data_IF_026353109620
#
_entry.id   IF_026353109620
#
_cell.length_a   1.000
_cell.length_b   1.000
_cell.length_c   1.000
_cell.angle_alpha   90.00
_cell.angle_beta   90.00
_cell.angle_gamma   90.00
#
_symmetry.space_group_name_H-M   'P 1'
#
loop_
_entity.id
_entity.type
_entity.pdbx_description
1 polymer ?
#
# COMPACT_ATOMS: atom_id res chain seq x y z
N UNK A 1 8.71 2.14 -0.78
CA UNK A 1 6.74 2.87 -1.69
C UNK A 1 6.69 3.91 -1.02
N UNK A 2 6.38 4.30 0.35
CA UNK A 2 5.80 5.56 0.49
C UNK A 2 6.68 6.82 0.55
N UNK A 3 7.83 6.74 0.75
CA UNK A 3 8.96 7.68 0.48
C UNK A 3 9.04 8.28 -1.21
N UNK A 4 9.31 7.60 -2.24
CA UNK A 4 9.03 7.63 -3.31
C UNK A 4 7.77 8.14 -3.69
N UNK A 5 6.81 6.96 -3.84
CA UNK A 5 5.16 7.88 -4.34
C UNK A 5 4.86 9.20 -3.60
N UNK A 6 5.06 9.52 -2.33
CA UNK A 6 5.02 10.98 -1.48
C UNK A 6 6.05 12.05 -2.06
N UNK A 7 6.90 11.57 -2.41
CA UNK A 7 8.08 12.22 -3.25
C UNK A 7 7.36 12.90 -5.13
N UNK A 8 6.76 11.85 -5.07
CA UNK A 8 6.73 12.08 -6.74
C UNK A 8 5.16 12.67 -7.08
N UNK A 9 4.44 12.43 -5.99
CA UNK A 9 2.91 13.13 -5.89
C UNK A 9 3.54 14.82 -5.61
N UNK A 10 4.47 14.95 -4.37
CA UNK A 10 4.74 16.42 -3.56
C UNK A 10 5.10 17.09 -4.98
N UNK A 11 5.94 16.23 -5.80
CA UNK A 11 6.98 17.02 -7.15
C UNK A 11 5.44 17.85 -8.24
N UNK A 12 4.78 16.75 -8.68
CA UNK A 12 3.71 16.92 -9.63
C UNK A 12 2.73 17.80 -9.09
N UNK A 13 2.28 17.37 -7.71
CA UNK A 13 1.07 19.02 -7.13
C UNK A 13 1.72 20.36 -6.98
N UNK A 14 3.32 20.25 -6.78
CA UNK A 14 3.92 21.87 -6.57
C UNK A 14 3.68 22.46 -8.19
N UNK A 15 4.62 21.58 -9.00
CA UNK A 15 4.32 21.71 -10.62
C UNK A 15 2.77 22.14 -11.18
N UNK A 16 1.80 21.33 -10.10
CA UNK A 16 0.24 21.49 -10.98
C UNK A 16 0.17 22.92 -10.62
N UNK A 17 0.35 23.34 -9.11
CA UNK A 17 -0.01 24.71 -8.38
C UNK A 17 0.24 25.55 -8.73
N UNK A 18 1.74 25.89 -8.99
CA UNK A 18 2.71 26.72 -9.88
C UNK A 18 1.64 27.29 -11.07
N UNK A 19 1.47 26.64 -11.31
CA UNK A 19 0.60 27.45 -12.87
C UNK A 19 -0.60 28.02 -12.46
N UNK A 20 -1.15 27.90 -10.94
CA UNK A 20 -2.32 28.77 -10.09
C UNK A 20 -1.70 29.74 -9.24
N UNK A 21 -0.93 30.01 -9.44
CA UNK A 21 -0.29 30.47 -7.97
C UNK A 21 -0.47 30.41 -6.73
N UNK A 22 -0.68 29.00 -6.46
CA UNK A 22 -1.30 28.52 -5.24
C UNK A 22 -0.49 27.45 -4.53
N UNK A 23 0.38 27.73 -4.64
CA UNK A 23 2.01 27.02 -4.24
C UNK A 23 2.15 26.57 -2.61
N UNK A 24 1.50 27.71 -2.28
CA UNK A 24 1.46 27.20 -0.28
C UNK A 24 0.62 26.59 0.05
N UNK A 25 -0.28 26.35 -0.37
CA UNK A 25 -1.33 24.79 -0.78
C UNK A 25 -0.91 23.50 -1.17
N UNK A 26 0.08 23.06 -1.69
CA UNK A 26 0.57 22.16 -2.22
C UNK A 26 0.64 21.12 -1.29
N UNK A 27 1.22 21.32 0.64
CA UNK A 27 1.30 20.63 1.30
C UNK A 27 0.21 20.09 1.89
N UNK A 28 -0.90 20.87 1.96
CA UNK A 28 -2.43 20.58 2.49
C UNK A 28 -3.06 19.55 1.65
N UNK A 29 -3.03 19.56 -0.33
CA UNK A 29 -3.66 18.95 -0.92
C UNK A 29 -2.41 17.55 -1.20
N UNK A 30 -1.31 17.27 -0.82
CA UNK A 30 -0.48 16.02 -0.68
C UNK A 30 -0.98 15.24 0.67
N UNK A 31 -0.97 15.80 1.96
CA UNK A 31 -1.23 15.39 3.20
C UNK A 31 -2.85 15.11 3.10
N UNK A 32 -3.65 15.32 2.46
CA UNK A 32 -5.25 14.75 2.36
C UNK A 32 -5.14 13.96 1.21
N UNK A 33 -4.46 13.77 0.33
CA UNK A 33 -4.26 13.00 -0.71
C UNK A 33 -3.75 11.90 -0.51
N UNK A 34 -2.40 11.81 0.20
CA UNK A 34 -2.16 11.04 1.19
C UNK A 34 -3.19 10.25 2.13
N UNK A 35 -3.39 10.64 3.06
CA UNK A 35 -4.05 10.08 3.88
C UNK A 35 -5.46 9.02 3.72
N UNK A 36 -6.52 10.41 2.82
CA UNK A 36 -7.64 9.14 2.84
C UNK A 36 -7.54 8.27 1.42
N UNK A 37 -6.26 8.11 0.53
CA UNK A 37 -6.88 7.82 -0.84
C UNK A 37 -5.27 6.61 -1.14
N UNK A 38 -4.58 7.66 -0.63
CA UNK A 38 -2.65 6.64 -1.43
C UNK A 38 -2.75 5.79 -0.31
N UNK A 39 -2.73 5.84 0.57
CA UNK A 39 -2.01 5.22 2.08
C UNK A 39 -3.01 4.12 2.32
N UNK A 40 -4.64 4.18 2.26
CA UNK A 40 -5.30 3.13 2.87
C UNK A 40 -5.20 2.18 1.46
N UNK A 41 -5.25 2.41 0.11
CA UNK A 41 -5.20 1.75 -0.83
C UNK A 41 -3.84 1.11 -1.20
N UNK A 42 -2.50 1.23 -1.40
CA UNK A 42 -1.72 1.12 -1.14
C UNK A 42 -0.93 -0.16 0.08
N UNK A 43 -1.57 0.73 1.20
CA UNK A 43 -1.44 -0.65 2.38
C UNK A 43 -2.12 -1.87 2.31
N UNK A 44 -3.81 -1.78 1.90
CA UNK A 44 -4.05 -3.30 1.41
C UNK A 44 -3.97 -4.02 0.23
N UNK A 45 -3.21 -3.31 -0.88
CA UNK A 45 -2.67 -3.60 -1.85
C UNK A 45 -1.46 -4.91 -1.40
N UNK A 46 -0.60 -4.30 -0.46
CA UNK A 46 0.96 -4.66 -0.24
C UNK A 46 0.43 -5.65 1.13
N UNK A 47 -0.70 -5.71 1.84
CA UNK A 47 -0.77 -7.03 2.69
C UNK A 47 -1.42 -8.04 2.33
N UNK A 48 -2.56 -7.56 1.35
CA UNK A 48 -3.00 -8.31 0.22
C UNK A 48 -2.03 -9.66 -0.46
N UNK A 49 -1.12 -8.22 -0.60
CA UNK A 49 -0.31 -9.64 -1.64
C UNK A 49 1.02 -10.23 -0.93
N UNK A 50 1.15 -10.04 -0.19
CA UNK A 50 2.59 -10.24 0.93
C UNK A 50 2.42 -11.45 1.53
N UNK A 51 1.59 -10.71 2.29
CA UNK A 51 0.54 -11.50 4.04
C UNK A 51 -0.29 -12.54 3.70
N UNK A 52 -0.85 -12.87 2.65
CA UNK A 52 -1.74 -13.75 1.71
C UNK A 52 -0.88 -15.16 0.95
N UNK A 53 0.28 -14.01 0.25
CA UNK A 53 1.11 -15.53 -0.16
C UNK A 53 1.85 -16.05 0.82
N UNK A 54 2.39 -15.72 2.09
CA UNK A 54 2.91 -16.23 2.90
C UNK A 54 1.96 -17.40 3.87
N UNK A 55 0.68 -16.87 4.20
CA UNK A 55 0.04 -17.84 4.97
C UNK A 55 -0.91 -18.94 3.80
N UNK A 56 -0.62 -18.37 2.28
CA UNK A 56 -1.46 -19.63 1.73
C UNK A 56 0.01 -20.69 1.73
N UNK A 57 1.40 -20.18 1.25
CA UNK A 57 2.37 -21.07 1.44
C UNK A 57 2.54 -21.73 2.09
N UNK A 58 2.69 -21.47 3.59
CA UNK A 58 2.31 -21.98 5.01
C UNK A 58 1.13 -23.13 4.95
N UNK A 59 0.06 -22.43 5.03
CA UNK A 59 -0.51 -23.95 4.76
C UNK A 59 -0.94 -25.11 3.50
N UNK A 60 0.05 -24.68 2.42
CA UNK A 60 0.37 -25.40 1.10
C UNK A 60 1.42 -26.44 1.69
N UNK A 61 2.36 -25.70 2.51
CA UNK A 61 3.32 -26.96 3.17
C UNK A 61 3.01 -28.04 4.20
N UNK A 62 1.84 -27.30 5.33
CA UNK A 62 1.04 -28.04 6.23
C UNK A 62 0.27 -29.74 5.31
N UNK A 63 -0.44 -28.80 4.53
CA UNK A 63 -1.54 -29.83 3.67
C UNK A 63 -0.77 -30.97 2.87
N UNK A 64 0.97 -30.60 2.08
CA UNK A 64 1.86 -31.75 1.94
C UNK A 64 2.75 -32.71 2.78
N UNK A 65 2.45 -32.04 4.00
CA UNK A 65 3.19 -32.71 5.17
C UNK A 65 2.29 -33.55 5.62
N UNK A 66 1.07 -33.65 5.49
CA UNK A 66 0.24 -34.35 5.98
C UNK A 66 -1.16 -33.92 7.21
N UNK A 67 0.24 -32.58 7.76
CA UNK A 67 -0.08 -31.94 9.01
C UNK A 67 -1.79 -31.62 9.00
N UNK A 68 -2.50 -30.87 8.41
CA UNK A 68 -3.60 -30.78 7.86
C UNK A 68 -4.65 -31.83 8.42
N UNK A 69 -4.22 -32.99 7.54
CA UNK A 69 -5.19 -34.34 7.53
C UNK A 69 -4.80 -35.35 8.98
N UNK A 70 -3.63 -35.34 9.24
CA UNK A 70 -3.28 -35.10 11.33
C UNK A 70 -4.69 -34.97 11.75
N UNK A 71 -4.59 -33.71 11.83
CA UNK A 71 -5.89 -33.19 12.83
C UNK A 71 -7.02 -33.17 12.86
N UNK A 72 -7.55 -33.98 11.64
CA UNK A 72 -9.21 -34.45 11.99
C UNK A 72 -9.25 -36.10 11.69
N UNK A 73 -8.03 -36.80 11.92
CA UNK A 73 -8.06 -37.84 12.45
C UNK A 73 -7.23 -38.13 13.62
#
# INVERSE_FOLDING_TARGET
MAVFTGGVLALQSYFGLQRFGAEVFTGSLVGVSLTKELIPVLTGLMLAGRVSASYSAEIGTMVVTEQVDALFT
#
